data_IF_923548323854
#
_entry.id   IF_923548323854
#
_cell.length_a   1.000
_cell.length_b   1.000
_cell.length_c   1.000
_cell.angle_alpha   90.00
_cell.angle_beta   90.00
_cell.angle_gamma   90.00
#
_symmetry.space_group_name_H-M   'P 1'
#
loop_
_entity.id
_entity.type
_entity.pdbx_description
1 polymer ?
#
# COMPACT_ATOMS: atom_id res chain seq x y z
N UNK A 1 -3.24 -21.98 1.14
CA UNK A 1 -2.57 -21.01 0.02
C UNK A 1 -1.53 -20.46 0.92
N UNK A 2 -0.51 -20.12 0.42
CA UNK A 2 0.66 -18.76 0.63
C UNK A 2 -0.06 -17.76 -0.46
N UNK A 3 0.05 -16.61 0.69
CA UNK A 3 0.02 -15.35 -0.26
C UNK A 3 1.20 -14.29 -0.27
N UNK A 4 1.64 -14.41 -1.48
CA UNK A 4 2.98 -13.34 -1.20
C UNK A 4 2.65 -12.01 -0.08
N UNK A 5 4.32 -12.08 0.35
CA UNK A 5 4.32 -10.63 0.52
C UNK A 5 4.75 -9.56 -0.49
N UNK A 6 4.48 -8.77 -1.00
CA UNK A 6 4.62 -7.48 -1.95
C UNK A 6 4.89 -6.39 -0.79
N UNK A 7 5.97 -5.81 -1.14
CA UNK A 7 6.11 -4.11 -0.59
C UNK A 7 5.81 -2.92 -1.98
N UNK A 8 4.96 -2.12 -1.22
CA UNK A 8 4.93 -1.37 -1.91
C UNK A 8 5.10 0.53 -1.23
N UNK A 9 5.18 1.06 -2.22
CA UNK A 9 5.78 1.71 -1.78
C UNK A 9 4.96 3.39 -1.76
N UNK A 10 5.02 3.85 -0.32
CA UNK A 10 4.42 5.06 0.48
C UNK A 10 5.21 6.18 -0.53
N UNK A 11 4.10 7.19 -0.83
CA UNK A 11 4.80 8.72 -0.38
C UNK A 11 4.56 9.67 0.55
N UNK A 12 5.42 10.55 0.94
CA UNK A 12 5.47 11.35 2.14
C UNK A 12 4.23 12.67 1.94
N UNK A 13 2.92 12.52 2.41
CA UNK A 13 2.03 13.90 2.30
C UNK A 13 1.97 14.28 3.91
N UNK A 14 1.86 15.63 3.77
CA UNK A 14 1.50 16.89 4.78
C UNK A 14 -0.13 16.35 4.60
N UNK A 15 -0.48 16.60 5.88
CA UNK A 15 -2.28 16.04 6.54
C UNK A 15 -2.34 15.96 7.69
N UNK A 16 -3.48 16.97 8.04
CA UNK A 16 -4.02 17.19 9.74
C UNK A 16 -2.32 17.34 10.10
N UNK A 17 -1.81 18.31 10.27
CA UNK A 17 -0.75 18.45 10.56
C UNK A 17 0.25 17.53 11.20
N UNK A 18 0.38 16.19 10.34
CA UNK A 18 1.09 15.43 10.38
C UNK A 18 1.90 14.90 9.42
N UNK A 19 2.91 14.54 9.14
CA UNK A 19 3.31 13.79 8.18
C UNK A 19 3.12 12.33 7.66
N UNK A 20 2.72 11.63 7.06
CA UNK A 20 1.97 10.74 6.67
C UNK A 20 2.78 10.19 5.38
N UNK A 21 2.67 8.80 5.55
CA UNK A 21 3.51 7.54 4.93
C UNK A 21 1.69 7.02 3.82
N UNK A 22 2.00 7.49 2.48
CA UNK A 22 0.84 7.09 1.88
C UNK A 22 0.55 6.42 0.73
N UNK A 23 0.15 5.85 0.38
CA UNK A 23 -0.19 5.19 -0.70
C UNK A 23 -1.78 5.45 -1.52
N UNK A 24 -1.41 5.47 -3.09
CA UNK A 24 -2.93 5.69 -3.68
C UNK A 24 -3.83 4.05 -3.33
N UNK A 25 -5.23 4.33 -3.46
CA UNK A 25 -5.94 3.26 -2.87
C UNK A 25 -6.01 2.30 -3.94
N UNK A 26 -5.87 2.63 -5.36
CA UNK A 26 -6.40 1.95 -6.41
C UNK A 26 -4.75 1.09 -6.27
N UNK A 27 -3.72 1.32 -5.68
CA UNK A 27 -2.79 0.19 -5.83
C UNK A 27 -2.38 -0.97 -4.78
N UNK A 28 -3.41 -0.44 -3.96
CA UNK A 28 -3.70 -1.14 -2.65
C UNK A 28 -4.91 -2.54 -3.54
N UNK A 29 -5.63 -1.72 -3.78
CA UNK A 29 -6.85 -2.84 -4.99
C UNK A 29 -6.03 -3.65 -5.73
N UNK A 30 -5.32 -3.24 -6.75
CA UNK A 30 -4.54 -3.74 -7.53
C UNK A 30 -3.71 -5.31 -6.68
N UNK A 31 -3.44 -4.56 -5.71
CA UNK A 31 -2.30 -5.85 -4.47
C UNK A 31 -3.62 -6.85 -4.45
N UNK A 32 -4.40 -6.52 -3.62
CA UNK A 32 -5.37 -7.06 -2.98
C UNK A 32 -6.39 -7.86 -3.77
N UNK A 33 -6.87 -7.66 -4.40
CA UNK A 33 -8.37 -7.94 -5.22
C UNK A 33 -7.88 -8.46 -6.79
N UNK A 34 -6.64 -7.74 -7.32
CA UNK A 34 -6.26 -8.07 -8.62
C UNK A 34 -5.06 -8.81 -8.75
N UNK A 35 -3.93 -8.73 -7.67
CA UNK A 35 -2.79 -9.88 -7.78
C UNK A 35 -3.10 -10.75 -6.52
N UNK A 36 -4.12 -10.80 -5.58
CA UNK A 36 -4.23 -11.71 -4.62
C UNK A 36 -2.96 -11.94 -3.42
N UNK A 37 -2.38 -11.03 -3.21
CA UNK A 37 -1.02 -10.30 -2.59
C UNK A 37 -1.39 -9.94 -1.30
N UNK A 38 -0.40 -10.30 -0.06
CA UNK A 38 -0.39 -9.16 0.42
C UNK A 38 0.36 -8.59 0.83
N UNK A 39 -0.07 -6.70 0.66
CA UNK A 39 0.85 -5.57 0.42
C UNK A 39 1.75 -5.17 2.07
N UNK A 40 2.88 -5.21 1.87
CA UNK A 40 3.50 -4.35 3.08
C UNK A 40 4.01 -2.86 2.48
N UNK A 41 3.18 -2.18 3.32
CA UNK A 41 3.66 -0.49 3.09
C UNK A 41 5.04 0.00 3.54
N UNK A 42 6.29 0.43 2.25
CA UNK A 42 7.33 0.80 2.97
C UNK A 42 7.35 2.31 2.62
#
# INVERSE_FOLDING_TARGET
MQQPLVAISTDVRQFDNYTWHAAPQQYLEAAIAGAGVFPLLV
#
